data_IF_681628937942
#
_entry.id   IF_681628937942
#
_cell.length_a   1.000
_cell.length_b   1.000
_cell.length_c   1.000
_cell.angle_alpha   90.00
_cell.angle_beta   90.00
_cell.angle_gamma   90.00
#
_symmetry.space_group_name_H-M   'P 1'
#
loop_
_entity.id
_entity.type
_entity.pdbx_description
1 polymer ?
#
# COMPACT_ATOMS: atom_id res chain seq x y z
N UNK A 1 -28.17 -59.19 -24.93
CA UNK A 1 -28.67 -58.33 -23.70
C UNK A 1 -27.75 -58.16 -22.92
N UNK A 2 -26.84 -57.50 -22.77
CA UNK A 2 -25.54 -56.86 -22.65
C UNK A 2 -25.87 -55.48 -22.12
N UNK A 3 -26.11 -54.42 -20.79
CA UNK A 3 -26.07 -53.50 -20.22
C UNK A 3 -24.39 -53.44 -20.75
N UNK A 4 -23.93 -52.26 -21.55
CA UNK A 4 -22.74 -51.94 -20.88
C UNK A 4 -22.82 -50.42 -19.95
N UNK A 5 -21.99 -50.70 -18.80
CA UNK A 5 -22.09 -49.19 -18.32
C UNK A 5 -21.13 -47.72 -18.52
N UNK A 6 -21.66 -46.63 -19.23
CA UNK A 6 -20.44 -45.97 -20.01
C UNK A 6 -20.89 -45.25 -18.74
N UNK A 7 -19.14 -44.52 -18.07
CA UNK A 7 -18.44 -43.50 -17.51
C UNK A 7 -19.11 -42.36 -17.62
N UNK A 8 -20.07 -41.80 -16.91
CA UNK A 8 -20.17 -40.02 -17.10
C UNK A 8 -18.59 -39.63 -16.39
N UNK A 9 -18.05 -39.47 -17.72
CA UNK A 9 -17.17 -37.85 -17.47
C UNK A 9 -17.59 -36.79 -16.99
N UNK A 10 -18.04 -36.42 -15.73
CA UNK A 10 -18.18 -34.77 -15.66
C UNK A 10 -17.21 -33.96 -16.05
N UNK A 11 -17.43 -33.24 -16.90
CA UNK A 11 -16.53 -32.30 -17.51
C UNK A 11 -17.07 -30.84 -16.38
N UNK A 12 -15.64 -30.79 -15.24
CA UNK A 12 -15.99 -29.54 -14.55
C UNK A 12 -15.45 -28.61 -15.45
N UNK A 13 -16.31 -27.71 -16.14
CA UNK A 13 -16.29 -26.81 -16.60
C UNK A 13 -15.97 -25.84 -15.69
N UNK A 14 -14.61 -25.49 -15.83
CA UNK A 14 -14.27 -24.62 -14.79
C UNK A 14 -14.71 -23.09 -15.24
N UNK A 15 -15.78 -22.33 -14.76
CA UNK A 15 -16.12 -21.29 -15.20
C UNK A 15 -15.05 -19.90 -15.03
N UNK A 16 -13.75 -19.87 -16.00
CA UNK A 16 -13.12 -19.10 -16.20
C UNK A 16 -13.87 -17.92 -16.03
N UNK A 17 -13.93 -16.92 -15.19
CA UNK A 17 -14.14 -16.11 -14.68
C UNK A 17 -13.01 -14.87 -15.54
N UNK A 18 -13.47 -14.16 -16.96
CA UNK A 18 -13.35 -13.77 -18.01
C UNK A 18 -13.82 -12.71 -17.43
N UNK A 19 -12.24 -11.52 -17.11
CA UNK A 19 -12.84 -10.34 -16.87
C UNK A 19 -13.50 -10.05 -18.24
N UNK A 20 -14.18 -9.93 -18.75
CA UNK A 20 -14.87 -9.29 -19.46
C UNK A 20 -15.05 -7.47 -19.15
N UNK A 21 -13.56 -6.97 -19.09
CA UNK A 21 -13.47 -5.52 -19.61
C UNK A 21 -14.55 -5.40 -21.07
N UNK A 22 -15.64 -4.81 -20.95
CA UNK A 22 -16.57 -4.47 -22.38
C UNK A 22 -15.58 -4.09 -23.29
N UNK A 23 -16.00 -4.77 -24.46
CA UNK A 23 -15.14 -4.48 -25.18
C UNK A 23 -14.97 -3.11 -26.00
N UNK A 24 -13.70 -2.28 -26.04
CA UNK A 24 -13.45 -0.63 -26.74
C UNK A 24 -13.34 0.62 -26.09
N UNK A 25 -13.20 0.48 -24.63
CA UNK A 25 -12.92 1.53 -23.73
C UNK A 25 -11.54 1.85 -23.43
N UNK A 26 -10.94 2.27 -24.13
CA UNK A 26 -9.65 2.78 -23.61
C UNK A 26 -10.00 3.91 -22.41
N UNK A 27 -9.00 4.14 -21.62
CA UNK A 27 -8.76 5.07 -20.55
C UNK A 27 -7.38 5.62 -20.27
N UNK A 28 -7.27 6.69 -19.74
CA UNK A 28 -6.11 7.34 -19.44
C UNK A 28 -6.01 8.29 -17.95
N UNK A 29 -4.99 8.86 -18.09
CA UNK A 29 -5.17 10.16 -16.75
C UNK A 29 -4.73 11.06 -17.32
N UNK A 30 -5.07 11.62 -18.40
CA UNK A 30 -5.10 13.15 -19.04
C UNK A 30 -6.70 13.42 -19.70
N UNK A 31 -6.83 12.69 -20.70
CA UNK A 31 -7.90 13.02 -21.15
C UNK A 31 -9.49 12.74 -20.78
N UNK A 32 -9.33 11.53 -20.25
CA UNK A 32 -10.09 11.05 -19.62
C UNK A 32 -9.91 10.48 -18.44
N UNK A 33 -9.26 11.17 -17.18
CA UNK A 33 -8.65 11.14 -16.55
C UNK A 33 -9.80 10.64 -15.18
N UNK A 34 -8.91 10.89 -14.39
CA UNK A 34 -9.59 9.78 -13.24
C UNK A 34 -11.30 10.15 -12.50
N UNK A 35 -11.52 11.49 -12.78
CA UNK A 35 -12.29 12.17 -12.35
C UNK A 35 -13.83 11.58 -13.49
N UNK A 36 -13.27 11.41 -14.24
CA UNK A 36 -14.54 10.81 -15.66
C UNK A 36 -14.94 9.56 -15.97
N UNK A 37 -13.76 8.52 -14.90
CA UNK A 37 -13.78 7.12 -15.49
C UNK A 37 -14.76 6.46 -15.42
N UNK A 38 -15.86 7.00 -14.16
CA UNK A 38 -17.36 6.51 -14.12
C UNK A 38 -18.31 6.58 -15.29
N UNK A 39 -18.05 7.32 -16.00
CA UNK A 39 -18.74 7.89 -17.13
C UNK A 39 -18.90 6.04 -18.13
N UNK A 40 -17.74 5.86 -17.93
CA UNK A 40 -17.22 4.18 -19.00
C UNK A 40 -16.99 3.06 -17.89
N UNK A 41 -17.41 3.18 -16.57
CA UNK A 41 -16.81 2.30 -15.66
C UNK A 41 -17.62 2.60 -14.06
N UNK A 42 -19.14 2.18 -14.31
CA UNK A 42 -19.78 2.82 -13.47
C UNK A 42 -19.04 2.27 -11.85
N UNK A 43 -18.42 1.17 -11.47
CA UNK A 43 -18.18 0.70 -10.47
C UNK A 43 -16.64 1.85 -9.99
N UNK A 44 -16.20 2.61 -10.49
CA UNK A 44 -15.55 4.07 -10.34
C UNK A 44 -15.75 4.85 -9.65
N UNK A 45 -17.39 4.69 -9.52
CA UNK A 45 -17.97 5.55 -8.32
C UNK A 45 -19.04 5.14 -7.11
N UNK A 46 -17.70 3.52 -7.14
CA UNK A 46 -18.43 3.41 -5.93
C UNK A 46 -17.85 3.62 -4.47
N UNK A 47 -18.96 2.73 -3.30
CA UNK A 47 -18.86 3.78 -1.84
C UNK A 47 -17.28 2.80 -1.25
N UNK A 48 -16.55 1.96 -1.93
CA UNK A 48 -15.12 1.59 -1.19
C UNK A 48 -14.02 1.99 -2.42
N UNK A 49 -13.93 2.85 -2.68
CA UNK A 49 -12.90 3.23 -3.60
C UNK A 49 -12.07 3.32 -3.17
N UNK A 50 -10.57 3.33 -3.94
CA UNK A 50 -9.32 3.29 -3.64
C UNK A 50 -8.68 4.42 -4.51
N UNK A 51 -7.30 5.00 -4.12
CA UNK A 51 -6.78 4.98 -2.72
C UNK A 51 -7.48 6.00 -1.90
N UNK A 52 -6.97 6.04 -0.76
CA UNK A 52 -7.54 7.04 0.18
C UNK A 52 -6.53 8.33 1.31
N UNK A 53 -7.07 9.13 1.75
CA UNK A 53 -6.34 9.51 2.64
C UNK A 53 -6.31 9.15 4.04
N UNK A 54 -5.27 8.22 4.14
CA UNK A 54 -5.33 7.76 5.62
C UNK A 54 -4.93 9.03 7.27
N UNK A 55 -6.13 9.16 7.80
CA UNK A 55 -6.36 10.05 8.57
C UNK A 55 -5.81 9.40 9.89
N UNK A 56 -4.54 9.90 10.22
CA UNK A 56 -4.04 8.88 11.54
C UNK A 56 -4.36 8.72 12.95
N UNK A 57 -5.39 9.95 12.94
CA UNK A 57 -6.51 10.10 14.37
C UNK A 57 -7.58 9.33 14.30
N UNK A 58 -7.99 8.72 13.11
CA UNK A 58 -9.35 8.38 13.06
C UNK A 58 -8.46 6.48 12.87
N UNK A 59 -7.29 6.31 12.54
CA UNK A 59 -7.23 4.52 12.22
C UNK A 59 -7.60 4.41 13.92
N UNK A 60 -8.00 2.95 14.15
CA UNK A 60 -8.06 2.03 14.64
C UNK A 60 -6.91 1.11 15.35
N UNK A 61 -6.65 0.63 16.07
CA UNK A 61 -5.72 -0.29 16.90
C UNK A 61 -6.72 -1.58 16.40
N UNK A 62 -6.34 -2.60 15.73
CA UNK A 62 -6.87 -3.97 15.78
C UNK A 62 -5.82 -4.98 16.20
N UNK A 63 -5.86 -5.46 17.04
CA UNK A 63 -4.79 -6.61 17.81
C UNK A 63 -5.13 -8.03 17.13
N UNK A 64 -5.99 -8.21 16.60
CA UNK A 64 -6.62 -9.50 15.42
C UNK A 64 -5.30 -9.20 14.50
N UNK A 65 -4.51 -7.81 13.66
CA UNK A 65 -4.02 -8.26 12.69
C UNK A 65 -2.32 -8.84 13.14
N UNK A 66 -2.42 -9.59 13.13
CA UNK A 66 -1.05 -10.31 13.36
C UNK A 66 0.35 -10.07 12.77
N UNK A 67 0.99 -10.02 13.13
CA UNK A 67 2.41 -9.94 12.40
C UNK A 67 1.88 -10.16 10.50
N UNK A 68 2.90 -8.96 9.48
CA UNK A 68 2.51 -9.41 8.27
C UNK A 68 3.68 -10.52 8.17
N UNK A 69 3.40 -11.60 6.95
CA UNK A 69 4.43 -12.26 6.63
C UNK A 69 4.56 -12.32 5.15
N UNK A 70 5.83 -12.16 4.72
CA UNK A 70 6.23 -11.78 3.27
C UNK A 70 7.17 -12.95 3.08
N UNK A 71 6.51 -13.87 2.14
CA UNK A 71 7.58 -14.80 1.76
C UNK A 71 8.27 -15.15 0.58
N UNK A 72 9.57 -15.43 0.29
CA UNK A 72 10.23 -15.15 -0.78
C UNK A 72 10.76 -14.01 -1.02
N UNK A 73 10.36 -12.96 -0.51
CA UNK A 73 11.02 -11.47 -0.59
C UNK A 73 12.02 -10.88 0.02
N UNK A 74 13.24 -12.18 0.34
CA UNK A 74 14.31 -11.97 1.20
C UNK A 74 15.37 -12.64 0.07
N UNK A 75 16.51 -12.27 0.40
CA UNK A 75 17.71 -12.35 -0.50
C UNK A 75 18.10 -13.43 -1.81
N UNK A 76 17.05 -14.73 -2.00
CA UNK A 76 16.87 -15.32 -2.77
C UNK A 76 15.94 -14.78 -4.55
N UNK A 77 15.70 -13.64 -3.73
CA UNK A 77 14.96 -12.55 -5.41
C UNK A 77 16.08 -12.30 -6.13
N UNK A 78 17.34 -12.20 -6.11
CA UNK A 78 18.44 -11.86 -6.78
C UNK A 78 18.68 -12.94 -7.78
N UNK A 79 18.14 -14.31 -7.46
CA UNK A 79 18.07 -15.64 -8.36
C UNK A 79 16.73 -15.95 -9.55
N UNK A 80 15.85 -14.26 -9.09
CA UNK A 80 14.95 -14.37 -10.07
C UNK A 80 15.09 -13.64 -10.96
N UNK A 81 14.74 -13.92 -12.17
CA UNK A 81 14.36 -13.37 -13.66
C UNK A 81 12.60 -13.07 -13.45
N UNK A 82 12.98 -11.27 -13.46
CA UNK A 82 11.37 -10.67 -13.34
C UNK A 82 11.60 -10.03 -15.08
N UNK A 83 9.97 -9.84 -15.39
CA UNK A 83 9.78 -9.50 -16.92
C UNK A 83 9.26 -8.01 -16.31
N UNK A 84 9.82 -7.34 -17.19
CA UNK A 84 9.55 -5.79 -17.11
C UNK A 84 9.13 -5.55 -18.39
N UNK A 85 7.50 -4.90 -18.11
CA UNK A 85 6.88 -4.43 -19.82
C UNK A 85 6.35 -3.11 -19.62
N UNK A 86 6.21 -1.54 -20.10
CA UNK A 86 5.48 -0.65 -19.66
C UNK A 86 4.25 -1.19 -20.62
N UNK A 87 3.16 -0.94 -20.40
CA UNK A 87 2.02 -1.14 -20.12
C UNK A 87 0.97 -0.33 -21.00
N UNK A 88 1.93 1.22 -21.37
CA UNK A 88 0.90 2.31 -22.00
C UNK A 88 0.67 3.58 -20.43
N UNK A 89 0.89 2.68 -19.37
CA UNK A 89 0.21 3.77 -18.10
C UNK A 89 0.98 3.53 -16.72
N UNK A 90 1.89 2.54 -16.69
CA UNK A 90 3.25 2.40 -15.83
C UNK A 90 3.75 1.31 -16.38
N UNK A 91 5.29 1.15 -15.65
CA UNK A 91 6.01 -0.11 -16.05
C UNK A 91 5.59 -1.02 -14.83
N UNK A 92 5.04 -2.53 -15.31
CA UNK A 92 4.92 -3.48 -14.67
C UNK A 92 5.69 -4.51 -14.23
N UNK A 93 6.09 -5.30 -13.70
CA UNK A 93 7.31 -6.39 -13.45
C UNK A 93 6.78 -7.47 -12.93
N UNK A 94 6.00 -8.65 -13.81
CA UNK A 94 5.91 -10.06 -13.25
C UNK A 94 7.04 -11.38 -12.39
N UNK A 95 6.81 -11.58 -11.63
CA UNK A 95 7.74 -12.19 -10.95
C UNK A 95 7.46 -13.54 -12.04
N UNK A 96 8.68 -14.53 -11.81
CA UNK A 96 8.75 -15.62 -12.59
C UNK A 96 7.57 -16.56 -12.17
N UNK A 97 7.05 -17.97 -12.67
CA UNK A 97 6.40 -18.53 -12.39
C UNK A 97 6.59 -19.41 -10.88
N UNK A 98 8.21 -19.72 -10.66
CA UNK A 98 8.23 -20.16 -9.77
C UNK A 98 8.69 -19.74 -8.64
N UNK A 99 8.91 -18.18 -8.45
CA UNK A 99 9.16 -17.69 -7.37
C UNK A 99 8.23 -17.59 -6.79
N UNK A 100 7.54 -18.25 -6.58
CA UNK A 100 5.95 -18.03 -5.43
C UNK A 100 5.85 -16.75 -4.57
N UNK A 101 6.39 -15.84 -4.61
CA UNK A 101 6.33 -14.71 -3.59
C UNK A 101 4.76 -14.53 -3.07
N UNK A 102 4.99 -14.51 -2.08
CA UNK A 102 3.54 -14.38 -1.33
C UNK A 102 3.34 -13.83 -0.14
N UNK A 103 2.10 -13.37 0.48
CA UNK A 103 1.63 -12.54 1.58
C UNK A 103 0.49 -13.25 2.36
N UNK A 104 0.97 -13.22 3.60
CA UNK A 104 -0.15 -13.77 4.70
C UNK A 104 0.06 -13.23 5.83
N UNK A 105 -0.78 -13.76 6.72
CA UNK A 105 -0.91 -12.95 8.37
C UNK A 105 -1.70 -11.32 7.90
N UNK A 106 -1.43 -11.20 8.85
CA UNK A 106 -2.12 -9.53 9.36
C UNK A 106 -3.77 -9.57 8.82
N UNK A 107 -4.34 -10.52 9.77
CA UNK A 107 -5.65 -10.25 9.62
C UNK A 107 -6.39 -10.77 7.67
N UNK A 108 -5.28 -11.22 6.94
CA UNK A 108 -5.93 -12.37 5.48
C UNK A 108 -6.29 -13.48 5.82
N UNK A 109 -7.04 -13.55 5.05
CA UNK A 109 -8.03 -15.02 5.00
C UNK A 109 -6.98 -16.42 4.62
N UNK A 110 -6.17 -16.10 4.03
CA UNK A 110 -5.86 -17.22 3.10
C UNK A 110 -4.16 -16.62 2.80
N UNK A 111 -3.41 -17.27 1.95
CA UNK A 111 -2.28 -17.02 1.29
C UNK A 111 -2.39 -16.32 -0.08
N UNK A 112 -2.09 -14.87 -0.12
CA UNK A 112 -2.21 -14.18 -1.42
C UNK A 112 -0.73 -14.06 -2.05
N UNK A 113 -0.85 -14.98 -3.67
CA UNK A 113 0.46 -14.49 -4.33
C UNK A 113 0.68 -13.67 -5.30
N UNK A 114 1.99 -13.22 -5.10
CA UNK A 114 2.56 -12.10 -6.27
C UNK A 114 2.25 -12.44 -7.31
N UNK A 115 1.48 -11.55 -8.28
CA UNK A 115 0.84 -11.40 -9.52
C UNK A 115 2.16 -10.52 -10.30
N UNK A 116 2.22 -9.57 -9.82
CA UNK A 116 2.62 -8.41 -10.47
C UNK A 116 3.38 -7.14 -9.43
N UNK A 117 4.19 -6.30 -9.46
CA UNK A 117 4.09 -4.87 -9.08
C UNK A 117 4.30 -3.99 -10.34
N UNK A 118 3.63 -2.57 -9.48
CA UNK A 118 3.68 -1.62 -10.63
C UNK A 118 4.31 -0.37 -10.11
N UNK A 119 4.59 0.88 -10.07
CA UNK A 119 4.57 1.91 -9.81
C UNK A 119 3.70 2.93 -10.37
N UNK A 120 3.47 4.14 -9.43
CA UNK A 120 2.73 5.78 -9.33
C UNK A 120 3.45 6.58 -9.14
N UNK A 121 3.64 7.72 -10.15
CA UNK A 121 4.20 8.99 -9.78
C UNK A 121 3.47 10.03 -10.33
N UNK A 122 3.97 11.31 -9.63
CA UNK A 122 3.38 12.40 -10.62
C UNK A 122 4.61 13.29 -11.19
N UNK A 123 4.06 14.78 -11.30
CA UNK A 123 4.75 15.44 -12.30
C UNK A 123 6.21 16.09 -11.69
N UNK A 124 6.52 15.98 -10.62
CA UNK A 124 7.33 16.35 -9.66
C UNK A 124 7.83 16.16 -8.12
N UNK A 125 8.77 15.91 -7.83
CA UNK A 125 9.34 15.25 -6.51
C UNK A 125 8.81 15.53 -4.94
N UNK A 126 7.47 16.14 -5.24
CA UNK A 126 6.70 16.52 -4.12
C UNK A 126 4.91 15.62 -4.16
N UNK A 127 4.69 14.89 -4.87
CA UNK A 127 3.70 14.07 -5.32
C UNK A 127 3.58 13.06 -6.58
N UNK A 128 2.73 12.07 -6.42
CA UNK A 128 2.95 11.10 -6.65
C UNK A 128 2.18 9.48 -6.45
N UNK A 129 2.11 9.64 -5.01
CA UNK A 129 1.27 8.41 -4.65
C UNK A 129 -0.02 8.58 -4.32
N UNK A 130 -0.32 7.61 -5.02
CA UNK A 130 -1.82 7.71 -4.94
C UNK A 130 -2.23 7.48 -3.40
N UNK A 131 -2.06 7.13 -2.53
CA UNK A 131 -2.65 7.17 -1.01
C UNK A 131 -1.82 8.36 -0.41
N UNK A 132 -2.32 9.20 0.70
CA UNK A 132 -1.90 9.75 1.23
C UNK A 132 -2.08 9.62 2.52
N UNK A 133 -1.03 10.20 3.52
CA UNK A 133 -1.28 10.08 5.03
C UNK A 133 -1.33 11.51 5.61
N UNK A 134 -2.63 12.11 6.55
CA UNK A 134 -2.85 12.92 6.69
C UNK A 134 -3.09 14.04 5.68
N UNK A 135 -3.05 14.25 5.05
CA UNK A 135 -3.01 14.82 3.11
C UNK A 135 -1.71 15.22 2.57
N UNK A 136 -0.60 14.70 3.20
CA UNK A 136 0.87 14.21 2.78
C UNK A 136 0.51 13.69 1.62
N UNK A 137 1.38 13.91 0.59
CA UNK A 137 1.38 13.24 -1.08
C UNK A 137 3.17 12.90 -0.53
N UNK A 138 3.60 12.16 -1.17
CA UNK A 138 4.82 11.07 -1.67
C UNK A 138 4.81 11.20 -3.46
N UNK A 139 6.38 11.58 -3.20
CA UNK A 139 6.80 11.19 -4.67
C UNK A 139 6.28 10.13 -5.40
N UNK A 140 6.28 8.99 -4.95
CA UNK A 140 6.14 7.51 -5.40
C UNK A 140 5.77 6.77 -4.98
N UNK A 141 4.92 5.55 -5.27
CA UNK A 141 4.63 4.83 -4.50
C UNK A 141 4.42 3.15 -5.64
N UNK A 142 4.62 2.37 -4.71
CA UNK A 142 4.81 0.80 -5.49
C UNK A 142 3.91 0.05 -4.61
N UNK A 143 2.85 -0.36 -5.84
CA UNK A 143 1.83 -1.86 -5.29
C UNK A 143 2.37 -2.98 -5.52
N UNK A 144 2.65 -3.85 -4.55
CA UNK A 144 2.47 -5.32 -5.10
C UNK A 144 1.21 -6.08 -4.73
N UNK A 145 1.10 -6.43 -5.84
CA UNK A 145 -0.52 -6.89 -6.39
C UNK A 145 -0.31 -8.04 -6.34
N UNK A 146 -1.07 -9.16 -5.47
CA UNK A 146 -1.41 -10.21 -4.83
C UNK A 146 -3.07 -10.90 -5.46
N UNK A 147 -2.54 -12.45 -5.61
CA UNK A 147 -3.93 -12.95 -5.56
C UNK A 147 -3.91 -13.88 -4.86
N UNK A 148 -5.07 -13.83 -3.98
CA UNK A 148 -5.54 -15.74 -3.60
C UNK A 148 -6.38 -16.63 -4.35
N UNK A 149 -5.27 -17.73 -4.19
CA UNK A 149 -6.05 -18.60 -5.35
C UNK A 149 -7.00 -19.46 -5.51
N UNK A 150 -7.87 -19.63 -4.27
CA UNK A 150 -8.81 -19.91 -3.98
C UNK A 150 -10.02 -19.08 -4.56
N UNK A 151 -9.97 -17.55 -3.71
CA UNK A 151 -10.93 -16.84 -4.06
C UNK A 151 -11.19 -15.82 -5.19
N UNK A 152 -9.74 -16.10 -5.49
CA UNK A 152 -9.33 -15.24 -6.47
C UNK A 152 -9.32 -13.56 -6.30
N UNK A 153 -9.52 -13.12 -5.11
CA UNK A 153 -9.57 -12.13 -3.92
C UNK A 153 -8.16 -11.49 -4.25
N UNK A 154 -8.57 -10.13 -4.71
CA UNK A 154 -7.07 -9.09 -4.92
C UNK A 154 -6.38 -8.66 -3.57
N UNK A 155 -5.39 -8.83 -2.99
CA UNK A 155 -4.80 -8.11 -1.96
C UNK A 155 -3.18 -7.27 -2.42
N UNK A 156 -3.46 -6.09 -2.20
CA UNK A 156 -2.38 -5.17 -2.49
C UNK A 156 -1.15 -4.73 -1.07
N UNK A 157 -0.29 -4.95 -1.33
CA UNK A 157 0.69 -4.09 -0.66
C UNK A 157 1.77 -3.20 -1.12
N UNK A 158 1.16 -1.44 -0.43
CA UNK A 158 1.38 -0.14 -0.89
C UNK A 158 2.22 0.29 -0.13
N UNK A 159 4.26 0.56 -0.89
CA UNK A 159 4.75 1.34 -0.31
C UNK A 159 5.10 3.04 -0.75
N UNK A 160 5.32 3.86 0.01
CA UNK A 160 5.14 5.27 -0.17
C UNK A 160 6.94 5.25 -0.28
N UNK A 161 7.23 6.33 -1.42
CA UNK A 161 8.26 6.35 -1.04
C UNK A 161 8.92 8.31 -0.63
N UNK A 162 9.73 8.21 0.18
CA UNK A 162 10.21 9.59 0.72
C UNK A 162 11.36 10.07 0.13
N UNK A 163 11.40 11.74 -0.20
CA UNK A 163 12.62 12.00 -0.60
C UNK A 163 13.74 12.23 0.69
N UNK A 164 15.09 12.27 0.08
CA UNK A 164 16.35 11.74 0.87
C UNK A 164 17.46 12.87 -0.40
N UNK A 165 18.61 12.76 0.41
CA UNK A 165 19.37 13.63 -0.02
C UNK A 165 19.98 12.48 -0.92
N UNK A 166 20.30 11.45 -0.41
CA UNK A 166 21.64 10.12 -0.83
C UNK A 166 20.45 9.38 -1.80
N UNK A 167 21.04 8.60 -2.52
CA UNK A 167 20.69 7.70 -3.90
C UNK A 167 20.67 6.58 -2.20
N UNK A 168 19.78 5.71 -2.98
CA UNK A 168 19.14 4.56 -2.10
C UNK A 168 20.23 3.17 -2.58
N UNK A 169 21.15 3.25 -2.53
CA UNK A 169 21.88 1.81 -3.06
C UNK A 169 20.44 0.60 -3.67
N UNK A 170 19.67 0.48 -2.73
CA UNK A 170 18.78 -0.68 -3.30
C UNK A 170 17.68 -0.48 -4.37
N UNK A 171 17.70 0.67 -4.74
CA UNK A 171 17.02 1.05 -5.94
C UNK A 171 17.95 0.82 -7.59
N UNK A 172 19.33 0.73 -7.59
CA UNK A 172 20.26 0.73 -8.61
C UNK A 172 19.79 -0.36 -9.78
N UNK A 173 19.57 -1.66 -9.44
CA UNK A 173 19.29 -3.05 -10.13
C UNK A 173 17.96 -2.62 -10.49
N UNK A 174 17.08 -1.99 -9.77
CA UNK A 174 15.62 -1.52 -10.31
C UNK A 174 15.80 -0.28 -11.79
N UNK A 175 16.49 0.86 -10.80
CA UNK A 175 16.24 1.70 -11.63
C UNK A 175 16.95 1.27 -13.30
N UNK A 176 18.00 0.48 -13.09
CA UNK A 176 18.52 0.11 -14.46
C UNK A 176 17.22 -0.99 -15.47
N UNK A 177 16.99 -1.80 -14.96
CA UNK A 177 15.91 -2.42 -15.34
C UNK A 177 14.93 -1.26 -16.10
N UNK A 178 14.53 -0.40 -14.85
CA UNK A 178 13.40 0.36 -15.74
C UNK A 178 13.91 1.39 -17.24
N UNK A 179 14.49 1.74 -16.69
CA UNK A 179 15.49 2.57 -17.98
C UNK A 179 15.54 1.81 -19.58
N UNK A 180 16.01 0.49 -18.81
CA UNK A 180 16.19 -0.35 -20.72
C UNK A 180 14.99 -0.28 -20.88
N UNK A 181 14.00 -0.71 -20.06
CA UNK A 181 12.50 -1.23 -20.36
C UNK A 181 11.55 -0.28 -21.55
N UNK A 182 11.48 1.09 -21.18
CA UNK A 182 11.42 2.35 -21.75
C UNK A 182 12.15 1.88 -23.09
N UNK A 183 12.71 1.65 -23.51
CA UNK A 183 13.57 1.72 -25.06
C UNK A 183 13.30 0.17 -25.92
N UNK A 184 12.80 -0.64 -25.24
CA UNK A 184 12.76 -1.99 -25.66
C UNK A 184 10.89 -2.78 -25.30
N UNK A 185 10.74 -2.87 -26.09
CA UNK A 185 9.54 -3.92 -26.60
C UNK A 185 9.56 -5.25 -25.60
N UNK A 186 11.10 -5.62 -24.94
CA UNK A 186 11.57 -6.79 -24.76
C UNK A 186 11.76 -7.18 -23.29
N UNK A 187 10.92 -7.95 -22.65
CA UNK A 187 11.35 -8.15 -21.20
C UNK A 187 12.37 -8.12 -20.37
N UNK A 188 12.92 -7.44 -19.78
CA UNK A 188 14.24 -7.19 -19.01
C UNK A 188 14.52 -8.09 -17.76
N UNK A 189 15.24 -9.15 -18.05
CA UNK A 189 15.79 -10.12 -16.71
C UNK A 189 16.48 -9.14 -15.98
N UNK A 190 16.11 -9.04 -14.74
CA UNK A 190 16.97 -8.03 -13.95
C UNK A 190 17.17 -8.72 -12.51
N UNK A 191 17.72 -8.61 -12.00
CA UNK A 191 18.05 -9.70 -10.22
C UNK A 191 17.28 -8.17 -9.23
N UNK A 192 16.74 -8.29 -8.71
CA UNK A 192 16.38 -7.39 -7.61
C UNK A 192 16.22 -7.68 -6.28
N UNK A 193 17.28 -7.06 -5.45
CA UNK A 193 16.65 -7.17 -3.86
C UNK A 193 15.50 -6.99 -3.28
N UNK A 194 15.15 -6.99 -3.10
CA UNK A 194 13.70 -6.66 -2.51
C UNK A 194 13.53 -6.46 -0.81
N UNK A 195 14.60 -7.28 -0.06
CA UNK A 195 14.64 -7.65 0.86
C UNK A 195 15.32 -6.63 1.82
N UNK A 196 16.12 -5.69 1.63
CA UNK A 196 15.85 -4.32 1.81
C UNK A 196 15.07 -3.06 1.63
N UNK A 197 13.96 -3.04 0.98
CA UNK A 197 12.98 -2.39 0.55
C UNK A 197 11.70 -2.93 1.07
N UNK A 198 11.98 -3.93 1.34
CA UNK A 198 10.46 -4.50 2.12
C UNK A 198 11.15 -4.97 3.83
N UNK A 199 10.16 -4.44 4.86
CA UNK A 199 10.76 -4.95 6.10
C UNK A 199 10.16 -5.90 6.36
N UNK A 200 10.99 -6.91 6.45
CA UNK A 200 10.58 -8.62 6.55
C UNK A 200 10.38 -9.19 7.81
N UNK A 201 11.82 -8.07 8.67
CA UNK A 201 11.19 -8.30 10.39
C UNK A 201 11.95 -7.51 10.98
N UNK A 202 11.42 -6.88 12.09
CA UNK A 202 10.10 -7.48 13.31
C UNK A 202 9.13 -7.50 11.85
N UNK A 203 7.61 -7.55 11.93
CA UNK A 203 6.79 -7.55 11.70
C UNK A 203 6.75 -5.79 11.09
N UNK A 204 6.50 -5.43 9.83
CA UNK A 204 6.31 -3.68 10.14
C UNK A 204 5.01 -3.55 10.74
N UNK A 205 4.63 -2.09 10.72
CA UNK A 205 3.24 -1.36 11.62
C UNK A 205 2.82 -0.99 9.82
N UNK A 206 1.49 -1.56 9.65
CA UNK A 206 0.75 -0.93 8.47
C UNK A 206 -0.68 -0.37 9.03
N UNK A 207 -1.42 -0.04 7.86
CA UNK A 207 -2.45 0.19 7.67
C UNK A 207 -3.34 -0.60 6.69
N UNK A 208 -4.74 -1.33 7.39
CA UNK A 208 -4.95 -2.42 6.69
C UNK A 208 -7.19 -1.35 6.53
N UNK A 209 -7.14 -1.81 5.02
CA UNK A 209 -8.79 -1.44 4.81
C UNK A 209 -9.10 -2.36 3.68
N UNK A 210 -10.30 -1.95 3.49
CA UNK A 210 -10.93 -2.81 2.05
C UNK A 210 -11.47 -2.01 1.13
N UNK A 211 -10.82 -1.78 -0.09
CA UNK A 211 -10.89 -1.17 -1.09
C UNK A 211 -10.96 -1.25 -2.23
N UNK A 212 -10.59 -0.83 -3.67
CA UNK A 212 -10.88 -0.98 -4.78
C UNK A 212 -9.46 -1.43 -5.51
N UNK A 213 -9.34 -1.71 -6.82
CA UNK A 213 -8.67 -1.05 -7.67
C UNK A 213 -8.53 0.41 -8.11
N UNK A 214 -7.11 0.91 -8.06
CA UNK A 214 -7.20 2.47 -8.59
C UNK A 214 -6.77 3.17 -9.79
N UNK A 215 -6.84 1.67 -10.96
CA UNK A 215 -7.32 1.55 -11.80
C UNK A 215 -8.60 1.31 -12.39
N UNK A 216 -9.05 1.36 -13.43
CA UNK A 216 -10.42 0.77 -14.45
C UNK A 216 -10.35 -0.32 -14.67
N UNK A 217 -11.19 -1.81 -14.13
CA UNK A 217 -12.61 -1.10 -13.76
C UNK A 217 -13.22 -0.51 -12.22
N UNK A 218 -11.92 -0.18 -11.86
CA UNK A 218 -12.07 0.26 -10.40
C UNK A 218 -12.79 -0.94 -9.48
N UNK A 219 -12.89 -1.64 -9.76
CA UNK A 219 -13.15 -3.07 -8.79
C UNK A 219 -13.25 -3.08 -7.12
N UNK A 220 -14.12 -3.24 -6.82
CA UNK A 220 -13.98 -3.16 -5.29
C UNK A 220 -14.13 -4.33 -4.29
N UNK A 221 -13.45 -4.99 -3.00
CA UNK A 221 -13.21 -5.87 -2.41
C UNK A 221 -11.33 -5.92 -2.64
N UNK A 222 -10.51 -5.44 -2.78
CA UNK A 222 -9.18 -5.13 -3.05
C UNK A 222 -8.80 -5.10 -1.49
N UNK A 223 -8.40 -5.75 -0.78
CA UNK A 223 -7.51 -5.96 0.97
C UNK A 223 -6.62 -4.99 0.54
N UNK A 224 -6.47 -3.88 1.16
CA UNK A 224 -5.18 -3.25 0.81
C UNK A 224 -4.36 -2.99 2.02
N UNK A 225 -3.01 -2.89 2.48
CA UNK A 225 -1.98 -2.61 3.37
C UNK A 225 -1.20 -1.89 3.17
N UNK A 226 -1.01 -0.78 3.66
CA UNK A 226 -0.23 0.54 3.29
C UNK A 226 0.96 0.45 4.54
N UNK A 227 2.29 0.11 3.99
CA UNK A 227 3.25 0.09 5.10
C UNK A 227 3.40 1.82 5.93
N UNK A 228 3.53 2.14 6.82
CA UNK A 228 3.96 3.06 7.60
C UNK A 228 5.54 3.45 7.31
N UNK A 229 6.25 2.27 7.54
CA UNK A 229 7.63 2.95 6.89
C UNK A 229 7.93 3.36 5.25
N UNK A 230 8.55 4.47 4.53
CA UNK A 230 8.62 4.56 3.55
C UNK A 230 10.05 3.98 2.96
N UNK A 231 10.25 4.41 1.76
CA UNK A 231 10.93 3.66 0.74
C UNK A 231 12.28 5.08 0.24
N UNK A 232 13.41 5.35 1.44
CA UNK A 232 13.88 6.44 0.82
C UNK A 232 14.08 6.75 -0.59
N UNK A 233 13.97 7.44 -1.73
CA UNK A 233 14.62 7.62 -2.81
C UNK A 233 15.13 9.21 -2.90
N UNK A 234 16.14 9.48 -3.69
CA UNK A 234 16.58 10.61 -4.32
C UNK A 234 15.93 11.38 -5.43
N UNK A 235 16.19 12.41 -5.38
CA UNK A 235 15.73 13.36 -6.64
C UNK A 235 15.90 12.99 -7.96
N UNK A 236 17.46 12.25 -8.13
CA UNK A 236 18.12 11.68 -9.37
C UNK A 236 17.40 10.47 -9.50
N UNK A 237 17.35 9.87 -8.44
CA UNK A 237 17.10 8.25 -8.95
C UNK A 237 15.32 8.37 -9.02
N UNK A 238 14.17 9.56 -8.57
CA UNK A 238 13.22 9.51 -8.52
C UNK A 238 12.87 10.11 -10.34
N UNK A 239 13.79 10.81 -10.81
CA UNK A 239 13.82 11.75 -12.03
C UNK A 239 14.30 10.27 -12.88
N UNK A 240 15.04 9.45 -12.73
CA UNK A 240 15.54 8.20 -13.66
C UNK A 240 14.42 7.27 -13.56
N UNK A 241 13.40 6.85 -12.37
CA UNK A 241 12.01 6.17 -12.61
C UNK A 241 10.77 6.92 -13.41
N UNK A 242 10.45 8.19 -13.85
CA UNK A 242 9.76 8.90 -13.97
C UNK A 242 9.92 9.37 -15.27
N UNK A 243 11.21 9.41 -15.53
CA UNK A 243 11.54 9.74 -17.65
C UNK A 243 11.15 8.61 -18.43
N UNK A 244 10.22 9.55 -19.05
CA UNK A 244 9.87 9.33 -20.30
C UNK A 244 8.73 7.98 -20.71
N UNK A 245 7.46 8.01 -19.67
CA UNK A 245 6.66 7.00 -19.80
C UNK A 245 5.35 7.74 -20.06
N UNK A 246 5.05 8.22 -18.64
CA UNK A 246 3.70 9.32 -18.86
C UNK A 246 3.54 10.39 -17.82
N UNK A 247 3.36 11.48 -17.73
CA UNK A 247 3.29 12.48 -16.83
C UNK A 247 3.27 12.31 -15.57
N UNK A 248 2.65 11.87 -15.61
CA UNK A 248 1.71 11.02 -14.16
C UNK A 248 0.60 9.95 -14.75
N UNK A 249 0.74 9.05 -13.16
CA UNK A 249 -0.22 8.39 -13.29
C UNK A 249 -1.05 7.60 -12.29
N UNK A 250 -1.24 8.65 -11.44
CA UNK A 250 -1.81 8.83 -9.97
C UNK A 250 -3.19 8.78 -10.10
N UNK A 251 -4.28 8.37 -9.06
CA UNK A 251 -5.29 8.60 -9.39
C UNK A 251 -5.55 9.03 -7.68
N UNK A 252 -6.83 10.02 -7.62
CA UNK A 252 -6.51 11.01 -6.44
C UNK A 252 -7.31 10.26 -5.46
N UNK A 253 -6.80 10.45 -3.78
CA UNK A 253 -7.61 10.10 -2.74
C UNK A 253 -9.18 10.19 -3.32
N UNK A 254 -9.81 8.54 -3.32
CA UNK A 254 -11.24 8.80 -3.06
C UNK A 254 -11.84 8.75 -1.58
N UNK A 255 -13.50 8.80 -1.09
CA UNK A 255 -13.64 9.43 0.00
C UNK A 255 -13.59 7.94 0.77
N UNK A 256 -13.61 8.21 2.07
CA UNK A 256 -13.39 7.14 2.79
C UNK A 256 -15.03 6.13 3.24
N UNK A 257 -16.00 6.76 2.73
CA UNK A 257 -17.31 6.41 3.38
C UNK A 257 -17.35 6.31 5.08
N UNK A 258 -18.51 4.99 5.31
CA UNK A 258 -18.78 4.17 6.71
C UNK A 258 -16.72 3.21 6.69
N UNK A 259 -16.00 3.19 5.75
CA UNK A 259 -15.11 2.42 5.81
C UNK A 259 -14.09 2.61 6.81
N UNK A 260 -13.25 1.95 7.63
CA UNK A 260 -12.56 2.06 8.55
C UNK A 260 -11.29 1.45 8.68
N UNK A 261 -10.43 2.56 8.83
CA UNK A 261 -8.58 2.39 8.58
C UNK A 261 -8.52 1.55 9.81
N UNK A 262 -7.56 0.15 9.88
CA UNK A 262 -7.37 -0.23 10.92
C UNK A 262 -5.39 -0.64 11.04
N UNK A 263 -5.00 -0.53 12.38
CA UNK A 263 -3.90 -0.48 12.22
C UNK A 263 -3.16 -2.05 13.04
N UNK A 264 -2.07 -2.26 12.72
CA UNK A 264 -1.11 -3.88 13.87
C UNK A 264 -0.70 -3.15 14.68
N UNK A 265 -0.67 -1.85 15.02
CA UNK A 265 -0.01 -1.55 16.13
C UNK A 265 -0.98 0.26 16.59
N UNK A 266 -0.30 0.36 18.06
CA UNK A 266 -1.27 1.34 18.95
C UNK A 266 -1.03 2.87 18.08
N UNK A 267 -1.74 3.75 17.62
CA UNK A 267 -1.36 4.99 16.81
C UNK A 267 -0.82 5.42 18.35
N UNK A 268 -0.66 6.36 17.81
CA UNK A 268 0.48 7.48 19.30
C UNK A 268 -1.15 8.16 19.27
N UNK A 269 -1.22 8.61 20.67
CA UNK A 269 -2.27 9.83 21.17
C UNK A 269 -1.96 11.10 20.80
N UNK A 270 -2.86 11.60 19.79
CA UNK A 270 -2.73 12.83 19.59
C UNK A 270 -2.60 13.75 20.65
N UNK A 271 -2.05 14.71 20.95
CA UNK A 271 -1.90 16.15 22.16
C UNK A 271 -2.64 16.77 21.48
N UNK A 272 -4.27 16.57 22.11
CA UNK A 272 -5.43 17.60 21.42
C UNK A 272 -6.72 16.68 21.10
N UNK A 273 -6.72 15.69 21.41
CA UNK A 273 -8.14 15.26 21.61
C UNK A 273 -8.58 14.76 23.00
N UNK A 274 -8.70 16.39 23.54
CA UNK A 274 -10.08 17.11 24.46
C UNK A 274 -11.03 16.13 24.73
N UNK A 275 -11.66 14.81 25.32
CA UNK A 275 -12.71 13.73 25.20
C UNK A 275 -13.45 14.69 25.00
N UNK A 276 -14.75 14.83 24.19
CA UNK A 276 -15.20 15.25 24.42
C UNK A 276 -16.90 14.60 25.07
N UNK A 277 -16.71 14.52 26.56
CA UNK A 277 -17.30 13.82 27.25
C UNK A 277 -19.26 14.67 26.82
N UNK A 278 -19.96 14.00 25.94
CA UNK A 278 -21.20 14.38 26.08
C UNK A 278 -21.97 14.05 27.58
N UNK A 279 -22.10 15.03 27.94
CA UNK A 279 -22.76 15.30 29.70
C UNK A 279 -24.22 14.57 29.57
N UNK A 280 -24.62 13.68 29.61
CA UNK A 280 -26.10 12.94 29.47
C UNK A 280 -26.23 14.25 30.78
N UNK A 281 -27.15 14.51 30.89
CA UNK A 281 -28.18 15.60 31.85
C UNK A 281 -28.61 14.24 33.10
N UNK A 282 -28.25 14.16 34.10
CA UNK A 282 -28.74 14.08 34.99
C UNK A 282 -28.34 14.94 36.43
N UNK A 283 -29.02 15.88 36.59
CA UNK A 283 -29.16 16.26 37.97
C UNK A 283 -29.11 15.73 39.22
N UNK A 284 -27.85 15.39 40.07
CA UNK A 284 -28.08 15.45 41.65
C UNK A 284 -27.08 15.62 42.21
N UNK A 285 -27.50 16.61 43.21
CA UNK A 285 -26.26 16.77 44.37
C UNK A 285 -24.80 16.67 44.57
N UNK A 286 -24.44 17.67 44.97
CA UNK A 286 -23.57 18.40 46.09
C UNK A 286 -22.22 16.91 46.10
N UNK A 287 -21.02 17.63 46.39
CA UNK A 287 -20.30 17.72 47.25
C UNK A 287 -18.81 16.26 47.40
N UNK A 288 -17.42 17.39 47.20
CA UNK A 288 -16.29 17.43 47.55
C UNK A 288 -15.04 16.36 46.83
N UNK A 289 -13.94 17.12 46.77
CA UNK A 289 -12.75 17.23 46.77
C UNK A 289 -11.92 16.61 46.20
N UNK A 290 -10.75 17.50 44.99
CA UNK A 290 -9.58 17.85 45.49
C UNK A 290 -8.60 16.27 44.45
N UNK A 291 -7.46 16.69 43.52
CA UNK A 291 -6.76 17.31 43.74
C UNK A 291 -6.09 17.74 42.31
N UNK A 292 -5.41 18.80 42.13
CA UNK A 292 -4.41 18.81 41.31
C UNK A 292 -3.34 19.14 41.52
N UNK A 293 -2.13 18.10 40.51
CA UNK A 293 -0.71 18.33 40.97
C UNK A 293 0.18 19.12 39.70
N UNK A 294 0.53 20.30 40.10
CA UNK A 294 1.51 21.07 39.30
C UNK A 294 2.84 20.64 39.74
N UNK A 295 3.34 19.76 38.94
CA UNK A 295 4.96 20.19 38.57
C UNK A 295 5.54 21.19 38.36
N UNK A 296 6.50 22.20 39.52
CA UNK A 296 8.11 22.80 38.98
C UNK A 296 9.06 22.30 38.96
N UNK A 297 9.57 22.97 37.94
CA UNK A 297 10.84 22.97 37.33
C UNK A 297 11.88 23.22 37.78
N UNK A 298 12.71 23.08 38.86
CA UNK A 298 14.44 23.61 39.28
C UNK A 298 14.98 23.17 38.93
N UNK A 299 16.23 23.24 37.83
CA UNK A 299 17.38 23.14 37.67
C UNK A 299 18.26 24.51 39.09
N UNK A 300 19.18 24.24 39.36
CA UNK A 300 20.42 25.12 39.31
C UNK A 300 21.67 24.49 39.89
N UNK A 301 22.74 24.96 39.16
CA UNK A 301 24.22 24.83 39.28
C UNK A 301 25.08 25.04 40.15
N UNK A 302 26.11 23.93 40.21
CA UNK A 302 27.05 23.77 40.71
C UNK A 302 28.61 24.44 41.09
N UNK A 303 29.16 24.95 42.00
CA UNK A 303 30.70 24.93 42.73
C UNK A 303 30.39 26.43 43.60
N UNK A 304 31.33 26.77 44.53
CA UNK A 304 32.95 26.00 45.24
C UNK A 304 33.13 26.39 46.70
N UNK A 305 33.60 25.13 46.88
CA UNK A 305 34.64 24.88 48.42
C UNK A 305 34.39 26.21 49.60
N UNK A 306 34.86 25.27 50.76
CA UNK A 306 35.96 25.83 51.21
C UNK A 306 37.13 24.69 51.32
N UNK A 307 38.25 25.62 51.71
CA UNK A 307 39.20 24.96 52.25
C UNK A 307 39.66 24.97 53.95
N UNK A 308 39.97 24.15 54.33
CA UNK A 308 40.54 24.24 55.76
C UNK A 308 40.90 22.74 56.47
N UNK A 309 42.52 22.70 55.77
CA UNK A 309 42.97 21.76 56.35
C UNK A 309 44.31 21.38 55.19
#
# INVERSE_FOLDING_TARGET
MFWTFACLLSLLYSINSQNTNPPGHHWDYEREGPDAWHHLFDACEGEAQSPIDIRTSHVKYDSSLTPLLLNGYTANTSSFVWNFTHNGHTIVAHPPPLARLSMSGGGLSEVFYLVQFHFHWGYNEFQGSEHTINGRKYPLEVHFVHRAPFTGTYAVLGILFDRQRDDNPYLTGLLSALNRTVNTSIAIEQQIDFSRLLPTSPSPRFYRYNGSLTTPPCTEGVIWTILTRTIPISSYQLRALTNNIVSFNFRPPQKLHTRKVLANFRPEPHEGAEEEETEGAHHSSASANRIKIIKLILLWFVSTLPILQ
#
